data_IF_922608845695
#
_entry.id   IF_922608845695
#
_cell.length_a   1.000
_cell.length_b   1.000
_cell.length_c   1.000
_cell.angle_alpha   90.00
_cell.angle_beta   90.00
_cell.angle_gamma   90.00
#
_symmetry.space_group_name_H-M   'P 1'
#
loop_
_entity.id
_entity.type
_entity.pdbx_description
1 polymer ?
#
# COMPACT_ATOMS: atom_id res chain seq x y z
N UNK A 1 -2.37 -18.38 28.44
CA UNK A 1 -1.64 -17.47 27.27
C UNK A 1 -2.40 -17.79 26.13
N UNK A 2 -3.00 -16.89 25.38
CA UNK A 2 -4.02 -17.18 24.04
C UNK A 2 -3.10 -17.01 23.26
N UNK A 3 -2.82 -17.88 22.51
CA UNK A 3 -1.77 -17.74 21.14
C UNK A 3 -2.58 -17.57 20.15
N UNK A 4 -3.74 -16.59 19.94
CA UNK A 4 -4.34 -16.50 18.78
C UNK A 4 -3.43 -15.31 18.55
N UNK A 5 -2.46 -15.62 17.17
CA UNK A 5 -1.94 -14.34 16.43
C UNK A 5 -3.02 -12.73 16.11
N UNK A 6 -2.67 -11.61 16.35
CA UNK A 6 -3.48 -10.61 16.48
C UNK A 6 -3.97 -10.76 14.69
N UNK A 7 -5.51 -11.06 14.44
CA UNK A 7 -6.40 -10.85 13.14
C UNK A 7 -6.29 -9.43 12.86
N UNK A 8 -5.87 -8.87 12.27
CA UNK A 8 -5.24 -7.77 11.69
C UNK A 8 -5.89 -7.98 9.86
N UNK A 9 -6.57 -6.84 9.11
CA UNK A 9 -6.84 -6.51 8.21
C UNK A 9 -6.29 -5.45 7.58
N UNK A 10 -5.71 -5.36 6.68
CA UNK A 10 -4.95 -4.41 6.18
C UNK A 10 -5.48 -3.95 4.73
N UNK A 11 -5.83 -2.56 4.51
CA UNK A 11 -6.16 -2.45 3.07
C UNK A 11 -5.59 -1.13 2.17
N UNK A 12 -5.13 -1.21 0.97
CA UNK A 12 -4.69 0.15 1.14
C UNK A 12 -5.48 0.31 -0.50
N UNK A 13 -5.01 1.84 -0.84
CA UNK A 13 -5.39 2.42 -2.42
C UNK A 13 -4.84 3.26 -3.05
N UNK A 14 -4.24 3.84 -4.33
CA UNK A 14 -3.33 4.59 -5.28
C UNK A 14 -4.48 5.62 -5.40
N UNK A 15 -5.75 5.60 -5.21
CA UNK A 15 -6.63 6.94 -5.71
C UNK A 15 -7.59 5.55 -6.65
N UNK A 16 -8.90 6.04 -6.93
CA UNK A 16 -9.98 6.19 -7.68
C UNK A 16 -10.29 7.27 -9.25
N UNK A 17 -10.17 6.63 -10.73
CA UNK A 17 -10.50 7.83 -11.52
C UNK A 17 -10.57 7.35 -12.70
N UNK A 18 -10.01 7.95 -13.83
CA UNK A 18 -9.95 7.48 -15.26
C UNK A 18 -9.07 5.98 -15.66
N UNK A 19 -9.08 4.84 -14.67
CA UNK A 19 -8.34 4.19 -14.83
C UNK A 19 -8.93 3.32 -16.20
N UNK A 20 -8.58 3.39 -17.07
CA UNK A 20 -9.25 2.56 -18.56
C UNK A 20 -8.33 1.53 -18.90
N UNK A 21 -8.55 0.27 -18.47
CA UNK A 21 -8.18 -0.51 -18.96
C UNK A 21 -7.25 -0.65 -20.34
N UNK A 22 -7.96 0.08 -21.19
CA UNK A 22 -7.49 0.23 -22.73
C UNK A 22 -7.05 1.48 -22.62
N UNK A 23 -6.34 2.35 -21.93
CA UNK A 23 -5.71 3.43 -22.35
C UNK A 23 -4.21 3.27 -20.79
N UNK A 24 -4.50 2.46 -20.10
CA UNK A 24 -3.51 1.96 -19.25
C UNK A 24 -2.51 0.95 -19.93
N UNK A 25 -1.22 1.82 -20.14
CA UNK A 25 0.60 1.68 -20.82
C UNK A 25 0.31 0.19 -19.40
N UNK A 26 0.80 -1.49 -20.41
CA UNK A 26 1.69 -2.64 -19.57
C UNK A 26 2.28 -1.94 -18.64
N UNK A 27 3.26 -1.19 -18.72
CA UNK A 27 4.59 -0.50 -17.52
C UNK A 27 3.92 0.29 -16.65
N UNK A 28 2.97 0.79 -17.10
CA UNK A 28 1.99 1.99 -15.67
C UNK A 28 1.16 0.72 -15.27
N UNK A 29 0.71 0.20 -15.59
CA UNK A 29 -0.18 -1.13 -14.54
C UNK A 29 1.23 -1.83 -13.94
N UNK A 30 2.18 -2.34 -14.57
CA UNK A 30 2.68 -3.07 -13.14
C UNK A 30 3.84 -2.38 -12.28
N UNK A 31 4.11 -0.85 -12.70
CA UNK A 31 4.62 -0.01 -11.48
C UNK A 31 3.35 0.55 -10.44
N UNK A 32 2.03 0.57 -11.13
CA UNK A 32 1.39 0.58 -9.75
C UNK A 32 0.40 -0.37 -9.27
N UNK A 33 0.61 -1.54 -9.42
CA UNK A 33 0.71 -2.61 -8.72
C UNK A 33 1.81 -2.87 -7.81
N UNK A 34 3.25 -2.60 -8.52
CA UNK A 34 4.11 -2.57 -7.85
C UNK A 34 4.30 -2.04 -6.68
N UNK A 35 4.17 -0.60 -6.98
CA UNK A 35 4.05 0.54 -5.87
C UNK A 35 2.57 0.13 -4.55
N UNK A 36 1.94 -0.49 -5.01
CA UNK A 36 0.76 -1.05 -4.40
C UNK A 36 1.24 -2.31 -2.90
N UNK A 37 1.88 -2.89 -4.27
CA UNK A 37 2.37 -4.44 -3.25
C UNK A 37 3.41 -3.99 -1.99
N UNK A 38 4.44 -2.73 -2.06
CA UNK A 38 6.06 -2.31 -1.61
C UNK A 38 4.80 -1.73 -0.33
N UNK A 39 3.71 -1.14 -0.60
CA UNK A 39 2.97 0.08 -0.07
C UNK A 39 2.23 -1.11 1.38
N UNK A 40 1.82 -2.06 0.99
CA UNK A 40 1.19 -3.05 1.39
C UNK A 40 1.98 -3.80 2.77
N UNK A 41 3.07 -4.38 2.15
CA UNK A 41 4.31 -4.59 2.71
C UNK A 41 4.75 -4.10 3.89
N UNK A 42 4.81 -2.86 3.69
CA UNK A 42 5.52 -1.89 4.57
C UNK A 42 4.42 -2.20 5.86
N UNK A 43 3.07 -1.85 5.65
CA UNK A 43 2.03 -1.61 6.75
C UNK A 43 2.13 -3.43 7.24
N UNK A 44 2.13 -4.25 6.46
CA UNK A 44 2.02 -5.81 6.65
C UNK A 44 3.37 -6.28 7.70
N UNK A 45 4.47 -5.48 7.57
CA UNK A 45 5.46 -5.91 8.13
C UNK A 45 5.60 -5.09 9.68
N UNK A 46 4.77 -4.33 10.01
CA UNK A 46 4.70 -3.76 11.29
C UNK A 46 3.59 -4.63 11.87
N UNK A 47 2.53 -4.37 11.16
CA UNK A 47 1.36 -5.44 11.82
C UNK A 47 1.62 -7.20 12.41
N UNK A 48 2.29 -7.67 11.46
CA UNK A 48 3.45 -8.78 11.75
C UNK A 48 4.24 -8.64 12.93
N UNK A 49 5.02 -7.74 12.85
CA UNK A 49 5.60 -7.31 14.52
C UNK A 49 4.89 -6.68 15.73
N UNK A 50 3.77 -6.83 15.95
CA UNK A 50 2.66 -6.53 16.49
C UNK A 50 2.92 -5.40 16.98
N UNK A 51 3.49 -4.37 15.80
CA UNK A 51 3.05 -2.82 15.96
C UNK A 51 1.47 -2.71 15.81
N UNK A 52 1.56 -0.70 15.87
CA UNK A 52 0.04 -0.21 15.96
C UNK A 52 -0.46 -0.38 14.99
N UNK A 53 -1.72 -0.55 14.52
CA UNK A 53 -2.78 0.28 12.93
C UNK A 53 -2.05 1.34 12.62
N UNK A 54 -2.02 2.68 14.02
CA UNK A 54 -1.24 3.46 13.37
C UNK A 54 0.18 3.83 12.61
N UNK A 55 0.63 2.97 13.23
CA UNK A 55 2.56 2.66 12.67
C UNK A 55 2.50 2.19 10.90
N UNK A 56 0.96 0.91 11.14
CA UNK A 56 1.42 0.54 10.01
C UNK A 56 0.42 1.26 9.03
N UNK A 57 -0.11 2.11 9.03
CA UNK A 57 -0.82 3.22 7.92
C UNK A 57 0.04 4.07 7.45
N UNK A 58 0.42 4.28 8.37
CA UNK A 58 1.70 5.65 8.18
C UNK A 58 2.88 5.12 7.52
N UNK A 59 3.00 3.61 7.65
CA UNK A 59 4.28 3.42 6.53
C UNK A 59 3.70 3.50 5.20
N UNK A 60 2.33 2.41 5.15
CA UNK A 60 1.87 2.23 3.90
C UNK A 60 1.58 3.05 3.20
N UNK A 61 1.18 4.51 3.71
CA UNK A 61 1.21 5.76 3.06
C UNK A 61 2.35 6.47 2.48
N UNK A 62 3.09 6.32 3.76
CA UNK A 62 4.82 7.10 3.32
C UNK A 62 5.42 6.40 1.72
N UNK A 63 5.39 4.63 1.64
CA UNK A 63 5.75 4.58 0.83
C UNK A 63 4.84 5.42 -0.64
N UNK A 64 3.66 5.01 -0.56
CA UNK A 64 2.53 5.97 -1.47
C UNK A 64 2.95 6.71 -1.83
N UNK A 65 3.31 7.69 -0.91
CA UNK A 65 3.69 9.42 -1.51
C UNK A 65 5.00 9.36 -1.79
N UNK A 66 6.49 8.56 -1.72
CA UNK A 66 7.45 8.51 -1.81
C UNK A 66 7.29 7.96 -3.64
N UNK A 67 6.49 7.06 -3.78
CA UNK A 67 6.33 6.11 -5.69
C UNK A 67 5.34 7.44 -6.30
N UNK A 68 6.57 7.47 -7.58
CA UNK A 68 5.77 9.24 -8.36
C UNK A 68 4.89 8.15 -9.24
N UNK A 69 4.38 7.26 -9.17
CA UNK A 69 2.98 6.75 -9.98
C UNK A 69 1.34 7.05 -9.00
N UNK A 70 1.73 8.18 -7.53
CA UNK A 70 0.34 7.65 -6.87
C UNK A 70 -0.23 8.84 -6.60
N UNK A 71 -0.29 10.23 -7.31
CA UNK A 71 -0.37 11.56 -6.92
C UNK A 71 -0.78 11.74 -5.30
N UNK A 72 0.38 11.54 -4.34
CA UNK A 72 0.63 11.98 -3.20
C UNK A 72 1.94 12.30 -3.03
N UNK A 73 2.46 13.26 -2.15
CA UNK A 73 3.48 13.63 -2.17
C UNK A 73 4.17 13.78 -2.90
N UNK A 74 5.57 13.28 -3.29
CA UNK A 74 6.66 13.00 -4.56
C UNK A 74 5.85 13.00 -5.85
N UNK A 75 4.61 12.92 -6.18
CA UNK A 75 4.27 12.63 -7.34
C UNK A 75 2.63 11.81 -7.59
#
# INVERSE_FOLDING_TARGET
MDRNPPRWTLVIHGGSGSMRREALLPEDDAAGRAGLAAALEAGSAILRAGGSALDAAEAAVAVLEDDPHFNAGRG
#
